data_IF_175575327044
#
_entry.id   IF_175575327044
#
_cell.length_a   1.000
_cell.length_b   1.000
_cell.length_c   1.000
_cell.angle_alpha   90.00
_cell.angle_beta   90.00
_cell.angle_gamma   90.00
#
_symmetry.space_group_name_H-M   'P 1'
#
loop_
_entity.id
_entity.type
_entity.pdbx_description
1 polymer ?
#
# COMPACT_ATOMS: atom_id res chain seq x y z
N UNK A 1 3.04 16.24 14.72
CA UNK A 1 3.62 14.92 13.96
C UNK A 1 2.78 14.65 12.88
N UNK A 2 3.95 14.74 12.02
CA UNK A 2 4.00 14.06 10.61
C UNK A 2 4.12 12.71 10.24
N UNK A 3 3.27 11.96 9.21
CA UNK A 3 3.55 10.68 9.11
C UNK A 3 4.11 10.67 7.36
N UNK A 4 5.68 10.54 6.93
CA UNK A 4 5.88 10.51 5.76
C UNK A 4 5.88 9.53 5.01
N UNK A 5 5.84 8.44 5.89
CA UNK A 5 6.23 6.73 5.49
C UNK A 5 5.13 5.62 6.23
N UNK A 6 4.34 4.69 5.31
CA UNK A 6 3.64 3.91 6.04
C UNK A 6 4.18 2.59 5.41
N UNK A 7 4.31 1.42 6.16
CA UNK A 7 4.21 0.03 5.74
C UNK A 7 2.97 -0.77 5.46
N UNK A 8 2.42 -1.26 4.27
CA UNK A 8 1.05 -1.88 4.58
C UNK A 8 1.39 -3.34 4.15
N UNK A 9 0.72 -4.27 4.99
CA UNK A 9 1.16 -6.04 5.29
C UNK A 9 0.12 -6.61 4.44
N UNK A 10 -0.17 -7.17 3.45
CA UNK A 10 -1.46 -6.94 2.63
C UNK A 10 -1.74 -6.74 1.47
N UNK A 11 -1.66 -6.96 0.24
CA UNK A 11 -2.11 -6.15 -1.23
C UNK A 11 -3.78 -6.45 -1.51
N UNK A 12 -4.44 -7.84 -0.48
CA UNK A 12 -5.68 -7.98 -1.00
C UNK A 12 -6.77 -5.81 -0.96
N UNK A 13 -8.25 -6.75 -1.28
CA UNK A 13 -9.41 -5.21 -1.39
C UNK A 13 -9.06 -4.14 -0.39
N UNK A 14 -8.43 -3.95 1.35
CA UNK A 14 -8.16 -3.42 1.81
C UNK A 14 -6.76 -2.63 2.32
N UNK A 15 -5.72 -3.66 1.93
CA UNK A 15 -4.60 -3.18 1.71
C UNK A 15 -4.22 -2.57 0.57
N UNK A 16 -4.90 -2.94 -0.77
CA UNK A 16 -4.29 -1.68 -1.83
C UNK A 16 -5.26 -0.74 -1.84
N UNK A 17 -6.53 -0.25 -1.23
CA UNK A 17 -7.05 0.75 -0.77
C UNK A 17 -6.93 1.61 0.46
N UNK A 18 -6.01 1.20 1.91
CA UNK A 18 -5.60 1.87 2.22
C UNK A 18 -4.29 2.55 1.94
N UNK A 19 -3.35 1.60 0.96
CA UNK A 19 -2.10 2.13 0.17
C UNK A 19 -2.32 3.45 -0.53
N UNK A 20 -3.57 3.06 -1.31
CA UNK A 20 -3.81 4.30 -2.46
C UNK A 20 -4.49 5.38 -1.56
N UNK A 21 -4.70 5.60 -1.08
CA UNK A 21 -5.10 6.87 0.41
C UNK A 21 -4.19 7.53 0.63
N UNK A 22 -3.22 6.65 1.29
CA UNK A 22 -2.07 7.20 1.85
C UNK A 22 -0.99 7.92 0.56
N UNK A 23 -1.17 7.28 -0.18
CA UNK A 23 0.07 7.47 -1.63
C UNK A 23 -0.63 8.63 -2.05
N UNK A 24 -2.16 9.25 -2.53
CA UNK A 24 -2.61 10.23 -2.79
C UNK A 24 -2.94 11.29 -1.25
N UNK A 25 -2.78 11.06 -0.40
CA UNK A 25 -2.29 12.31 0.57
C UNK A 25 -0.41 12.65 0.70
N UNK A 26 -0.19 12.05 -0.21
CA UNK A 26 1.50 12.24 -0.20
C UNK A 26 2.58 11.54 0.54
N UNK A 27 1.87 10.91 1.36
CA UNK A 27 2.51 9.78 2.27
C UNK A 27 3.36 8.35 1.26
N UNK A 28 4.42 8.44 1.45
CA UNK A 28 5.22 7.33 0.62
C UNK A 28 4.62 6.37 1.77
N UNK A 29 4.27 5.11 0.51
CA UNK A 29 3.66 3.47 0.70
C UNK A 29 4.78 2.27 0.31
N UNK A 30 5.75 1.50 1.60
CA UNK A 30 6.03 0.22 0.92
C UNK A 30 4.75 -0.52 1.27
N UNK A 31 4.26 -1.06 0.09
CA UNK A 31 2.90 -2.20 0.17
C UNK A 31 3.73 -3.96 0.06
N UNK A 32 3.34 -4.92 1.27
CA UNK A 32 4.47 -6.09 0.80
C UNK A 32 2.77 -7.27 1.05
N UNK A 33 3.23 -8.21 0.31
CA UNK A 33 2.35 -8.94 0.08
C UNK A 33 3.30 -10.40 -0.17
N UNK A 34 2.93 -11.60 0.50
CA UNK A 34 4.10 -12.79 0.42
C UNK A 34 3.86 -13.40 -1.18
N UNK A 35 2.42 -13.28 -1.74
CA UNK A 35 2.38 -13.65 -3.37
C UNK A 35 2.80 -12.62 -4.06
N UNK A 36 3.39 -12.43 -5.14
CA UNK A 36 3.80 -11.51 -6.00
C UNK A 36 3.17 -11.10 -6.55
N UNK A 37 1.91 -11.87 -7.09
CA UNK A 37 0.79 -11.55 -8.38
C UNK A 37 -0.14 -10.72 -7.40
N UNK A 38 -0.34 -11.19 -6.26
CA UNK A 38 -1.19 -10.06 -5.23
C UNK A 38 -0.26 -8.65 -5.46
N UNK A 39 0.98 -8.22 -5.63
CA UNK A 39 1.36 -7.41 -5.06
C UNK A 39 0.92 -6.31 -6.88
N UNK A 40 1.23 -7.65 -7.52
CA UNK A 40 1.01 -6.98 -9.38
C UNK A 40 -0.25 -6.48 -9.71
N UNK A 41 -1.08 -7.20 -9.05
CA UNK A 41 -2.65 -6.73 -9.19
C UNK A 41 -2.99 -5.64 -8.37
N UNK A 42 -2.17 -5.31 -6.90
CA UNK A 42 -2.85 -4.23 -6.48
C UNK A 42 -2.06 -3.10 -6.91
N UNK A 43 -1.02 -2.66 -7.51
CA UNK A 43 -0.22 -1.09 -8.23
C UNK A 43 -0.47 -1.21 -9.89
N UNK A 44 -1.27 -2.06 -9.96
CA UNK A 44 -2.19 -2.03 -11.77
C UNK A 44 -3.32 -0.81 -11.31
#
# INVERSE_FOLDING_TARGET
MTVNKVFVVGSGLMGSGISQVCAQAGVEVLLYDIDPEALKRAVK
#
